data_IF_376564095230
#
_entry.id   IF_376564095230
#
_cell.length_a   1.000
_cell.length_b   1.000
_cell.length_c   1.000
_cell.angle_alpha   90.00
_cell.angle_beta   90.00
_cell.angle_gamma   90.00
#
_symmetry.space_group_name_H-M   'P 1'
#
loop_
_entity.id
_entity.type
_entity.pdbx_description
1 polymer ?
#
# COMPACT_ATOMS: atom_id res chain seq x y z
N UNK A 1 0.85 6.97 -25.17
CA UNK A 1 0.65 5.42 -24.74
C UNK A 1 -0.52 5.58 -23.90
N UNK A 2 -1.43 4.35 -23.53
CA UNK A 2 -2.23 4.27 -22.38
C UNK A 2 -1.58 3.90 -21.25
N UNK A 3 -0.78 2.77 -21.46
CA UNK A 3 -0.44 2.66 -19.85
C UNK A 3 0.78 3.20 -20.43
N UNK A 4 1.85 3.88 -18.95
CA UNK A 4 3.12 3.99 -18.16
C UNK A 4 4.10 2.88 -17.82
N UNK A 5 4.75 2.52 -17.67
CA UNK A 5 5.46 1.59 -16.97
C UNK A 5 6.79 1.84 -16.47
N UNK A 6 7.01 2.21 -15.26
CA UNK A 6 8.15 3.13 -14.59
C UNK A 6 8.53 1.41 -13.57
N UNK A 7 10.45 1.28 -13.80
CA UNK A 7 10.71 0.39 -12.71
C UNK A 7 11.83 1.63 -11.94
N UNK A 8 11.41 1.71 -10.69
CA UNK A 8 12.47 2.16 -9.54
C UNK A 8 12.86 3.48 -10.12
N UNK A 9 11.83 4.43 -10.98
CA UNK A 9 12.06 5.93 -11.74
C UNK A 9 12.57 6.81 -10.76
N UNK A 10 12.71 6.72 -9.39
CA UNK A 10 12.84 7.79 -8.17
C UNK A 10 14.64 7.63 -7.76
N UNK A 11 14.94 6.18 -8.14
CA UNK A 11 15.72 5.24 -7.15
C UNK A 11 17.61 5.72 -7.87
N UNK A 12 17.64 6.74 -8.32
CA UNK A 12 19.09 7.48 -8.50
C UNK A 12 19.04 9.08 -8.27
N UNK A 13 17.61 9.61 -7.63
CA UNK A 13 17.72 10.96 -7.42
C UNK A 13 17.71 11.62 -6.44
N UNK A 14 18.06 12.97 -6.26
CA UNK A 14 17.42 13.56 -4.95
C UNK A 14 15.63 13.47 -4.34
N UNK A 15 15.88 14.25 -3.59
CA UNK A 15 14.45 14.24 -3.16
C UNK A 15 13.21 15.21 -3.59
N UNK A 16 13.68 16.23 -4.04
CA UNK A 16 13.46 17.16 -5.05
C UNK A 16 13.09 16.40 -6.12
N UNK A 17 13.82 16.41 -6.92
CA UNK A 17 13.97 15.37 -8.21
C UNK A 17 12.72 14.16 -8.19
N UNK A 18 12.55 13.57 -7.48
CA UNK A 18 11.70 12.87 -7.19
C UNK A 18 10.47 13.10 -6.51
N UNK A 19 10.32 14.08 -6.21
CA UNK A 19 8.82 15.00 -5.77
C UNK A 19 8.28 15.63 -7.22
N UNK A 20 9.16 16.38 -8.22
CA UNK A 20 8.89 16.45 -9.59
C UNK A 20 8.17 15.61 -10.43
N UNK A 21 9.46 14.43 -10.76
CA UNK A 21 9.25 13.21 -11.40
C UNK A 21 7.61 12.49 -11.18
N UNK A 22 7.47 12.23 -9.59
CA UNK A 22 5.81 12.21 -9.13
C UNK A 22 4.70 12.88 -9.30
N UNK A 23 4.88 14.76 -9.38
CA UNK A 23 3.91 15.25 -10.08
C UNK A 23 3.74 15.62 -11.16
N UNK A 24 4.53 15.15 -12.34
CA UNK A 24 4.47 14.25 -13.85
C UNK A 24 3.90 13.44 -14.28
N UNK A 25 3.91 12.23 -13.16
CA UNK A 25 3.14 11.04 -13.30
C UNK A 25 1.76 11.17 -12.85
N UNK A 26 2.13 12.35 -11.73
CA UNK A 26 0.14 12.65 -11.51
C UNK A 26 -0.53 13.30 -12.21
N UNK A 27 0.28 14.27 -13.30
CA UNK A 27 -0.52 14.87 -13.62
C UNK A 27 -0.60 14.39 -15.79
N UNK A 28 -0.31 13.15 -15.97
CA UNK A 28 -0.47 12.17 -16.50
C UNK A 28 -1.43 11.21 -16.47
N UNK A 29 -1.61 11.09 -15.48
CA UNK A 29 -3.04 9.82 -14.58
C UNK A 29 -3.94 11.11 -14.98
N UNK A 30 -4.25 11.93 -14.10
CA UNK A 30 -5.25 13.21 -14.50
C UNK A 30 -5.68 13.12 -16.15
N UNK A 31 -4.79 12.99 -16.81
CA UNK A 31 -5.31 12.97 -18.28
C UNK A 31 -5.48 11.83 -18.69
N UNK A 32 -5.75 11.12 -18.06
CA UNK A 32 -6.55 9.69 -18.48
C UNK A 32 -5.54 8.42 -18.69
N UNK A 33 -4.11 8.39 -18.64
CA UNK A 33 -3.25 7.59 -18.66
C UNK A 33 -3.05 6.85 -17.40
N UNK A 34 -3.01 5.34 -17.54
CA UNK A 34 -2.76 4.42 -16.25
C UNK A 34 -1.52 4.60 -16.18
N UNK A 35 -0.81 4.30 -15.29
CA UNK A 35 0.86 4.69 -14.89
C UNK A 35 0.81 3.09 -13.63
N UNK A 36 1.56 2.31 -14.18
CA UNK A 36 2.15 1.50 -13.27
C UNK A 36 3.77 1.42 -12.54
N UNK A 37 4.26 2.12 -11.27
CA UNK A 37 5.47 2.02 -10.79
C UNK A 37 5.87 0.44 -9.96
N UNK A 38 7.01 0.25 -10.42
CA UNK A 38 7.55 -0.92 -9.23
C UNK A 38 8.60 0.02 -8.82
N UNK A 39 8.32 -0.03 -7.31
CA UNK A 39 9.42 0.30 -6.51
C UNK A 39 9.53 0.00 -4.87
N UNK A 40 11.29 0.06 -3.82
CA UNK A 40 10.45 -0.43 -2.74
C UNK A 40 10.36 0.71 -2.13
N UNK A 41 10.51 2.38 -2.60
CA UNK A 41 9.74 3.04 -1.88
C UNK A 41 8.58 3.53 -1.10
N UNK A 42 8.63 3.31 0.32
CA UNK A 42 7.15 3.56 0.98
C UNK A 42 7.08 4.74 0.86
N UNK A 43 7.73 5.49 0.65
CA UNK A 43 7.39 7.35 0.70
C UNK A 43 5.81 7.31 -0.51
N UNK A 44 6.91 7.05 -1.60
CA UNK A 44 6.11 7.24 -2.95
C UNK A 44 4.72 6.40 -2.77
N UNK A 45 4.52 5.08 -1.70
CA UNK A 45 3.71 4.04 -2.24
C UNK A 45 2.51 5.21 -1.20
N UNK A 46 2.67 6.20 -0.97
CA UNK A 46 1.38 6.83 0.23
C UNK A 46 0.97 8.02 -0.64
N UNK A 47 1.59 8.53 -1.84
CA UNK A 47 0.82 9.39 -2.66
C UNK A 47 0.44 8.69 -4.03
N UNK A 48 0.37 7.56 -4.08
CA UNK A 48 -0.68 6.68 -5.23
C UNK A 48 -2.19 6.41 -4.69
N UNK A 49 -2.68 5.90 -5.92
CA UNK A 49 -4.18 5.71 -5.77
C UNK A 49 -4.43 4.20 -5.02
N UNK A 50 -3.32 3.20 -5.55
CA UNK A 50 -3.38 2.02 -5.48
C UNK A 50 -1.98 1.60 -4.91
N UNK A 51 -1.86 0.87 -4.19
CA UNK A 51 -0.76 0.21 -3.69
C UNK A 51 -0.75 -1.40 -3.51
N UNK A 52 0.50 -2.46 -4.55
CA UNK A 52 0.05 -3.61 -4.36
C UNK A 52 1.38 -4.27 -3.85
N UNK A 53 1.13 -4.83 -2.50
CA UNK A 53 2.42 -5.34 -2.13
C UNK A 53 2.48 -6.99 -2.70
N UNK A 54 4.07 -7.07 -3.19
CA UNK A 54 4.35 -8.16 -3.75
C UNK A 54 5.32 -9.18 -2.95
N UNK A 55 5.07 -10.02 -2.18
CA UNK A 55 6.12 -11.12 -1.46
C UNK A 55 5.98 -12.31 -2.28
N UNK A 56 7.45 -12.87 -2.49
CA UNK A 56 7.38 -13.97 -2.78
C UNK A 56 6.82 -14.78 -3.94
N UNK A 57 6.77 -13.69 -4.90
CA UNK A 57 6.10 -13.58 -6.10
C UNK A 57 4.42 -13.82 -6.21
N UNK A 58 4.09 -13.45 -4.97
CA UNK A 58 2.44 -13.43 -4.35
C UNK A 58 2.38 -12.34 -3.90
N UNK A 59 0.74 -11.67 -4.55
CA UNK A 59 0.05 -10.37 -3.99
C UNK A 59 -0.01 -11.10 -2.36
N UNK A 60 0.62 -9.88 -1.78
CA UNK A 60 0.19 -9.96 -0.23
C UNK A 60 -0.74 -9.55 0.92
N UNK A 61 -1.19 -8.07 -0.08
CA UNK A 61 -2.19 -6.77 0.72
C UNK A 61 -2.04 -5.96 -0.53
N UNK A 62 -3.37 -5.55 -0.28
CA UNK A 62 -3.39 -4.07 -1.14
C UNK A 62 -3.93 -3.11 -0.50
N UNK A 63 -3.35 -1.66 -0.55
CA UNK A 63 -3.81 -0.06 -0.22
C UNK A 63 -4.23 0.69 -0.91
N UNK A 64 -5.24 1.03 -0.18
CA UNK A 64 -6.62 2.00 -1.54
C UNK A 64 -6.32 3.74 -0.89
N UNK A 65 -5.93 4.45 -1.40
CA UNK A 65 -6.36 5.96 -0.55
C UNK A 65 -7.30 6.24 -0.30
N UNK A 66 -7.63 6.42 1.21
CA UNK A 66 -9.05 6.68 1.32
C UNK A 66 -9.96 7.78 0.44
N UNK A 67 -11.33 7.82 0.26
CA UNK A 67 -11.72 8.65 -0.12
C UNK A 67 -11.90 9.97 0.54
N UNK A 68 -11.53 11.04 -0.44
CA UNK A 68 -11.77 12.44 -0.16
C UNK A 68 -10.35 12.94 0.40
N UNK A 69 -9.30 11.95 0.67
CA UNK A 69 -8.06 12.04 1.22
C UNK A 69 -7.30 13.10 0.57
N UNK A 70 -7.44 12.65 -1.06
CA UNK A 70 -6.68 13.34 -2.09
C UNK A 70 -6.83 15.07 -1.72
N UNK A 71 -8.78 15.54 -2.08
CA UNK A 71 -8.66 16.74 -1.99
C UNK A 71 -8.59 17.35 -0.47
N UNK A 72 -8.34 16.96 0.67
CA UNK A 72 -7.93 17.45 1.92
C UNK A 72 -6.41 17.65 2.04
N UNK A 73 -5.53 17.12 0.90
CA UNK A 73 -4.12 17.54 0.83
C UNK A 73 -3.86 18.68 0.36
N UNK A 74 -4.79 18.89 -0.46
CA UNK A 74 -4.76 20.35 -1.12
C UNK A 74 -4.74 21.48 -0.61
N UNK A 75 -6.03 21.29 0.56
CA UNK A 75 -6.52 22.05 1.15
C UNK A 75 -5.57 22.55 2.38
N UNK A 76 -5.10 21.91 2.84
CA UNK A 76 -4.51 21.93 4.56
C UNK A 76 -3.21 21.68 4.62
N UNK A 77 -2.24 21.76 3.68
CA UNK A 77 -1.12 21.48 3.82
C UNK A 77 -0.23 20.10 5.12
N UNK A 78 -1.03 19.62 5.13
CA UNK A 78 -0.92 17.96 5.34
C UNK A 78 0.28 17.53 4.98
N UNK A 79 1.40 17.09 6.49
CA UNK A 79 2.05 16.04 5.78
C UNK A 79 1.58 14.81 5.41
N UNK A 80 1.69 14.56 4.38
CA UNK A 80 1.47 13.08 3.71
C UNK A 80 2.66 11.74 4.36
N UNK A 81 3.72 12.19 4.61
CA UNK A 81 4.16 11.25 4.92
C UNK A 81 3.93 10.28 6.34
N UNK A 82 3.26 11.51 7.63
CA UNK A 82 3.03 10.64 8.24
C UNK A 82 1.40 10.51 8.93
N UNK A 83 0.65 10.63 7.92
CA UNK A 83 -0.54 10.91 7.67
C UNK A 83 -1.25 8.88 7.62
N UNK A 84 -2.09 8.83 7.76
CA UNK A 84 -2.96 7.46 7.70
C UNK A 84 -4.03 7.56 6.04
N UNK A 85 -3.44 7.70 5.18
CA UNK A 85 -4.20 7.98 4.10
C UNK A 85 -4.56 6.93 3.31
N UNK A 86 -4.12 5.68 2.98
CA UNK A 86 -4.76 4.93 2.83
C UNK A 86 -5.06 3.43 3.57
N UNK A 87 -6.08 2.55 3.24
CA UNK A 87 -6.73 1.39 3.89
C UNK A 87 -6.34 0.06 3.34
N UNK A 88 -5.63 -0.72 4.28
CA UNK A 88 -5.02 -1.96 3.88
C UNK A 88 -6.04 -2.97 3.70
N UNK A 89 -5.86 -3.58 3.15
CA UNK A 89 -6.32 -5.00 3.20
C UNK A 89 -5.34 -6.03 2.65
N UNK A 90 -5.26 -7.30 3.40
CA UNK A 90 -4.70 -8.35 3.07
C UNK A 90 -5.99 -9.56 1.78
N UNK A 91 -4.86 -10.00 0.93
CA UNK A 91 -5.59 -10.75 -0.09
C UNK A 91 -5.55 -12.05 0.22
N UNK A 92 -6.74 -12.62 0.25
CA UNK A 92 -7.09 -14.14 0.29
C UNK A 92 -6.62 -14.55 -1.09
N UNK A 93 -6.11 -15.64 -1.01
CA UNK A 93 -5.65 -16.21 -2.56
C UNK A 93 -6.75 -17.18 -2.97
N UNK A 94 -6.71 -18.08 -3.79
CA UNK A 94 -7.78 -18.93 -4.17
C UNK A 94 -8.26 -20.15 -3.79
N UNK A 95 -6.80 -20.51 -2.50
CA UNK A 95 -6.70 -21.51 -1.58
C UNK A 95 -7.54 -20.92 -0.11
N UNK A 96 -7.84 -19.68 -0.37
CA UNK A 96 -8.32 -19.49 0.85
C UNK A 96 -7.24 -19.09 1.97
N UNK A 97 -5.77 -18.52 1.66
CA UNK A 97 -4.60 -18.22 2.36
C UNK A 97 -5.07 -16.96 2.21
N UNK A 98 -4.28 -16.36 3.31
CA UNK A 98 -3.96 -15.05 3.31
C UNK A 98 -2.40 -14.66 3.58
N UNK A 99 -1.35 -13.85 3.58
CA UNK A 99 -0.22 -13.62 4.67
C UNK A 99 -0.32 -12.17 5.69
N UNK A 100 -0.52 -12.44 6.88
CA UNK A 100 -0.47 -11.66 7.80
C UNK A 100 0.82 -10.58 7.75
N UNK A 101 0.69 -9.58 8.06
CA UNK A 101 1.71 -8.37 8.23
C UNK A 101 2.16 -8.75 9.14
N UNK A 102 3.93 -8.47 9.03
CA UNK A 102 4.54 -8.82 10.12
C UNK A 102 4.36 -8.37 11.37
N UNK A 103 4.06 -7.02 11.24
CA UNK A 103 4.02 -6.04 12.56
C UNK A 103 2.16 -6.38 13.22
N UNK A 104 1.46 -6.55 12.74
CA UNK A 104 0.41 -7.79 13.26
C UNK A 104 0.51 -9.13 14.09
N UNK A 105 1.23 -9.73 13.13
CA UNK A 105 2.02 -10.88 14.05
C UNK A 105 3.09 -10.53 15.13
N UNK A 106 3.93 -9.47 15.21
CA UNK A 106 4.86 -9.21 16.20
C UNK A 106 3.98 -8.81 17.75
N UNK A 107 2.46 -8.01 17.23
CA UNK A 107 1.99 -7.05 18.07
C UNK A 107 1.04 -8.46 19.37
N UNK A 108 0.93 -9.79 18.94
CA UNK A 108 0.82 -11.03 19.53
C UNK A 108 1.69 -11.64 20.42
N UNK A 109 2.98 -11.75 20.04
CA UNK A 109 4.08 -12.10 20.60
C UNK A 109 4.03 -13.67 20.84
N UNK A 110 3.47 -14.09 20.05
CA UNK A 110 3.67 -15.61 19.73
C UNK A 110 5.31 -15.90 19.82
N UNK A 111 4.89 -17.29 21.06
CA UNK A 111 5.81 -17.85 21.66
C UNK A 111 6.74 -18.97 20.40
N UNK A 112 5.57 -19.45 20.02
CA UNK A 112 5.31 -20.48 19.08
C UNK A 112 4.79 -20.13 17.62
N UNK A 113 4.76 -21.04 16.33
CA UNK A 113 3.82 -20.68 14.84
C UNK A 113 2.47 -20.99 15.30
N UNK A 114 1.54 -21.27 16.11
CA UNK A 114 0.60 -21.61 16.81
C UNK A 114 0.29 -20.20 16.82
N UNK A 115 -1.59 -20.23 16.07
CA UNK A 115 -2.70 -19.34 16.70
C UNK A 115 -4.11 -19.99 16.22
N UNK A 116 -4.89 -19.16 17.30
CA UNK A 116 -6.28 -19.94 17.01
C UNK A 116 -6.82 -19.02 16.24
N UNK A 117 -7.74 -20.01 15.60
CA UNK A 117 -8.69 -19.07 14.77
C UNK A 117 -10.38 -19.36 14.61
N UNK A 118 -10.94 -18.50 15.30
CA UNK A 118 -12.18 -18.78 15.08
C UNK A 118 -13.27 -17.76 14.31
N UNK A 119 -14.62 -17.94 14.20
CA UNK A 119 -15.27 -16.74 14.10
C UNK A 119 -16.15 -15.81 14.95
N UNK A 120 -16.24 -14.78 15.38
CA UNK A 120 -17.00 -14.44 16.36
C UNK A 120 -17.70 -13.03 15.87
N UNK A 121 -19.29 -12.93 16.08
CA UNK A 121 -20.01 -11.74 15.67
C UNK A 121 -19.60 -11.47 14.43
N UNK A 122 -19.51 -12.18 13.13
CA UNK A 122 -19.24 -12.53 11.66
C UNK A 122 -17.76 -11.80 11.15
N UNK A 123 -16.65 -12.30 12.35
CA UNK A 123 -15.72 -12.13 12.46
C UNK A 123 -14.44 -12.83 12.35
N UNK A 124 -13.32 -12.83 11.28
CA UNK A 124 -12.56 -13.98 11.82
C UNK A 124 -11.78 -13.44 12.72
N UNK A 125 -11.74 -14.10 13.84
CA UNK A 125 -10.44 -13.35 15.04
C UNK A 125 -9.02 -14.25 15.41
N UNK A 126 -7.93 -13.89 14.83
CA UNK A 126 -6.41 -14.92 15.17
C UNK A 126 -6.05 -14.42 16.59
N UNK A 127 -5.96 -15.34 17.10
CA UNK A 127 -5.64 -14.99 18.88
C UNK A 127 -4.50 -15.92 19.22
N UNK A 128 -3.86 -15.53 20.23
CA UNK A 128 -3.08 -16.65 21.33
C UNK A 128 -3.19 -17.92 21.26
N UNK A 129 -2.39 -18.95 20.98
CA UNK A 129 -3.24 -20.44 21.65
C UNK A 129 -4.25 -20.08 23.44
#
# INVERSE_FOLDING_TARGET
PKILLADEPTGSVDFRTADYIFDVFSELNKNGQTILIVTHDTALSKKVKRVVAIRDGKISSERVLKEGFADRLKESGIDWRNADSQDEYVVLDRAGRLQLPQDMLASLELTDNKVKVFVRNGEIVIAKP
#
